data_IF_801868433940
#
_entry.id   IF_801868433940
#
_cell.length_a   1.000
_cell.length_b   1.000
_cell.length_c   1.000
_cell.angle_alpha   90.00
_cell.angle_beta   90.00
_cell.angle_gamma   90.00
#
_symmetry.space_group_name_H-M   'P 1'
#
loop_
_entity.id
_entity.type
_entity.pdbx_description
1 polymer ?
#
# COMPACT_ATOMS: atom_id res chain seq x y z
N UNK A 1 -13.25 2.89 16.88
CA UNK A 1 -12.36 2.37 16.20
C UNK A 1 -12.66 0.76 16.56
N UNK A 2 -13.07 0.25 15.23
CA UNK A 2 -13.04 -1.14 15.36
C UNK A 2 -11.67 -2.32 14.95
N UNK A 3 -11.53 -2.67 15.77
CA UNK A 3 -10.70 -4.17 15.50
C UNK A 3 -11.14 -4.99 15.08
N UNK A 4 -10.26 -5.92 13.92
CA UNK A 4 -10.83 -6.44 12.91
C UNK A 4 -9.63 -7.55 13.76
N UNK A 5 -10.07 -9.04 14.65
CA UNK A 5 -9.72 -10.10 15.01
C UNK A 5 -9.66 -11.04 13.90
N UNK A 6 -8.63 -12.00 13.16
CA UNK A 6 -8.48 -12.63 12.09
C UNK A 6 -8.21 -14.28 12.33
N UNK A 7 -8.74 -14.93 12.64
CA UNK A 7 -8.20 -16.40 12.34
C UNK A 7 -7.28 -16.56 11.60
N UNK A 8 -6.04 -16.81 12.21
CA UNK A 8 -5.06 -17.38 10.94
C UNK A 8 -5.41 -18.66 10.35
N UNK A 9 -5.93 -19.64 11.24
CA UNK A 9 -6.32 -21.22 9.99
C UNK A 9 -6.86 -20.53 9.07
N UNK A 10 -7.69 -19.76 8.79
CA UNK A 10 -8.77 -19.80 7.80
C UNK A 10 -8.40 -18.49 6.66
N UNK A 11 -7.52 -17.43 7.16
CA UNK A 11 -7.24 -16.21 6.70
C UNK A 11 -5.96 -15.85 6.87
N UNK A 12 -5.03 -15.59 6.06
CA UNK A 12 -4.31 -14.57 6.09
C UNK A 12 -3.99 -13.05 6.34
N UNK A 13 -3.78 -12.36 7.34
CA UNK A 13 -4.41 -11.20 7.90
C UNK A 13 -3.52 -10.07 6.55
N UNK A 14 -2.42 -10.51 6.19
CA UNK A 14 -1.51 -9.48 5.21
C UNK A 14 -3.06 -9.77 4.00
N UNK A 15 -3.18 -11.06 3.40
CA UNK A 15 -4.11 -10.85 2.58
C UNK A 15 -5.35 -10.24 2.53
N UNK A 16 -6.18 -10.26 3.44
CA UNK A 16 -7.43 -9.75 4.42
C UNK A 16 -7.46 -8.05 4.02
N UNK A 17 -6.04 -7.53 4.21
CA UNK A 17 -5.50 -5.93 3.71
C UNK A 17 -5.92 -6.03 2.39
N UNK A 18 -4.98 -6.63 1.97
CA UNK A 18 -5.30 -6.23 0.53
C UNK A 18 -6.27 -6.42 0.10
N UNK A 19 -7.21 -7.13 0.12
CA UNK A 19 -7.97 -6.91 -0.26
C UNK A 19 -9.20 -5.97 0.13
N UNK A 20 -9.29 -5.56 1.43
CA UNK A 20 -10.00 -4.96 1.77
C UNK A 20 -9.26 -3.18 1.44
N UNK A 21 -8.22 -2.63 0.91
CA UNK A 21 -7.47 -1.92 0.35
C UNK A 21 -7.50 -2.04 -1.44
N UNK A 22 -8.48 -3.07 -2.32
CA UNK A 22 -8.43 -3.10 -3.14
C UNK A 22 -9.64 -1.98 -3.42
N UNK A 23 -9.33 -1.58 -5.11
CA UNK A 23 -10.28 -0.44 -5.38
C UNK A 23 -11.61 -1.24 -5.88
N UNK A 24 -12.00 -1.93 -5.95
CA UNK A 24 -13.12 -2.94 -5.89
C UNK A 24 -13.56 -3.18 -4.84
N UNK A 25 -13.26 -3.64 -3.72
CA UNK A 25 -14.06 -3.77 -2.82
C UNK A 25 -14.33 -2.09 -1.84
N UNK A 26 -13.15 -0.91 -2.32
CA UNK A 26 -13.24 0.46 -2.06
C UNK A 26 -14.90 0.78 -2.57
N UNK A 27 -14.85 0.60 -3.59
CA UNK A 27 -15.60 1.05 -5.05
C UNK A 27 -17.78 0.19 -4.58
N UNK A 28 -17.39 -0.92 -4.69
CA UNK A 28 -18.51 -1.59 -4.29
C UNK A 28 -18.93 -1.74 -2.70
N UNK A 29 -18.32 -1.74 -1.76
CA UNK A 29 -18.50 -2.27 -0.26
C UNK A 29 -18.28 -1.07 0.46
N UNK A 30 -17.56 0.03 0.16
CA UNK A 30 -17.05 1.25 1.21
C UNK A 30 -17.85 2.71 0.62
N UNK A 31 -17.50 2.94 -0.87
CA UNK A 31 -18.31 3.71 -1.31
C UNK A 31 -19.68 4.04 -1.56
N UNK A 32 -20.72 3.04 -2.00
CA UNK A 32 -22.01 2.69 -1.97
C UNK A 32 -22.93 3.28 -1.02
N UNK A 33 -21.67 3.12 0.37
CA UNK A 33 -22.47 3.43 1.79
C UNK A 33 -22.03 4.91 2.43
N UNK A 34 -20.92 5.43 1.90
CA UNK A 34 -20.32 6.85 1.84
C UNK A 34 -20.97 7.81 1.31
N UNK A 35 -21.63 7.83 0.16
CA UNK A 35 -22.55 8.43 -0.80
C UNK A 35 -23.90 8.71 -0.25
N UNK A 36 -24.40 7.74 0.65
CA UNK A 36 -25.52 7.73 1.29
C UNK A 36 -25.76 8.38 2.46
N UNK A 37 -24.85 8.67 2.77
CA UNK A 37 -24.94 9.81 4.21
C UNK A 37 -23.97 10.69 4.18
N UNK A 38 -24.50 12.23 4.77
CA UNK A 38 -24.10 13.02 5.13
C UNK A 38 -22.70 13.16 5.79
N UNK A 39 -22.29 12.04 7.01
CA UNK A 39 -20.97 11.46 7.89
C UNK A 39 -20.58 10.48 6.87
N UNK A 40 -19.84 10.50 6.42
CA UNK A 40 -18.78 9.72 5.94
C UNK A 40 -17.79 8.47 7.00
N UNK A 41 -19.11 7.83 8.01
CA UNK A 41 -19.00 6.75 8.71
C UNK A 41 -19.60 5.65 8.46
N UNK A 42 -18.53 4.15 8.36
CA UNK A 42 -18.89 2.79 8.32
C UNK A 42 -19.70 2.54 9.88
N UNK A 43 -20.68 2.12 9.68
CA UNK A 43 -22.00 1.61 10.94
C UNK A 43 -21.00 0.16 10.88
N UNK A 44 -21.18 -0.68 11.88
CA UNK A 44 -20.67 -1.65 12.33
C UNK A 44 -21.92 -2.91 11.96
N UNK A 45 -22.87 -2.67 11.46
CA UNK A 45 -23.86 -3.09 11.16
C UNK A 45 -23.42 -3.44 9.38
N UNK A 46 -22.79 -2.63 8.39
CA UNK A 46 -22.23 -2.43 7.38
C UNK A 46 -21.24 -3.49 7.07
N UNK A 47 -20.11 -3.48 8.26
CA UNK A 47 -19.07 -3.78 7.94
C UNK A 47 -19.04 -5.70 7.92
N UNK A 48 -20.09 -5.75 9.26
CA UNK A 48 -20.56 -6.90 8.86
C UNK A 48 -21.54 -7.69 7.82
N UNK A 49 -21.62 -6.83 6.98
CA UNK A 49 -22.20 -7.70 5.68
C UNK A 49 -21.26 -7.42 4.68
N UNK A 50 -20.00 -6.80 4.96
CA UNK A 50 -19.25 -7.33 3.77
C UNK A 50 -18.61 -8.72 3.25
N UNK A 51 -18.61 -8.40 2.03
CA UNK A 51 -18.39 -10.01 1.73
C UNK A 51 -17.24 -10.10 -0.08
N UNK A 52 -16.30 -10.93 0.37
CA UNK A 52 -15.19 -11.44 -1.05
C UNK A 52 -15.02 -12.68 -0.67
N UNK A 53 -14.69 -13.22 -1.63
CA UNK A 53 -14.06 -14.13 -1.99
C UNK A 53 -12.84 -14.59 -1.03
N UNK A 54 -12.98 -15.56 -0.45
CA UNK A 54 -11.57 -16.35 0.33
C UNK A 54 -10.87 -17.56 -0.04
N UNK A 55 -9.87 -17.09 -0.73
CA UNK A 55 -9.19 -18.86 -1.31
C UNK A 55 -8.85 -19.56 -0.29
N UNK A 56 -8.22 -20.93 -1.11
CA UNK A 56 -7.74 -21.57 0.13
C UNK A 56 -6.16 -20.83 0.61
N UNK A 57 -5.33 -21.18 1.64
CA UNK A 57 -4.40 -20.74 2.30
C UNK A 57 -3.20 -20.31 1.55
N UNK A 58 -2.81 -21.46 0.75
CA UNK A 58 -1.73 -21.48 -0.26
C UNK A 58 -1.93 -20.71 -1.33
N UNK A 59 -3.07 -20.54 -1.77
CA UNK A 59 -3.74 -19.40 -2.61
C UNK A 59 -3.50 -17.87 -2.14
N UNK A 60 -3.53 -17.99 -0.73
CA UNK A 60 -3.80 -16.66 -0.52
C UNK A 60 -2.15 -15.99 -0.39
N UNK A 61 -1.31 -17.04 0.42
CA UNK A 61 -0.26 -17.16 0.41
C UNK A 61 0.81 -16.88 -1.25
N UNK A 62 0.48 -17.71 -1.88
CA UNK A 62 0.76 -16.98 -3.23
C UNK A 62 0.39 -15.57 -3.79
N UNK A 63 -1.00 -15.39 -3.29
CA UNK A 63 -1.01 -13.69 -4.16
C UNK A 63 -0.60 -12.41 -2.65
N UNK A 64 0.13 -13.08 -1.42
CA UNK A 64 0.31 -12.05 -0.42
C UNK A 64 1.91 -12.05 -0.85
N UNK A 65 2.35 -13.06 -1.39
CA UNK A 65 4.05 -13.12 -1.68
C UNK A 65 4.34 -12.34 -2.93
N UNK A 66 3.51 -12.15 -3.90
CA UNK A 66 3.38 -10.94 -5.09
C UNK A 66 3.18 -9.85 -4.78
N UNK A 67 2.39 -9.57 -4.00
CA UNK A 67 2.17 -8.44 -3.43
C UNK A 67 3.11 -7.75 -2.97
N UNK A 68 3.68 -8.42 -2.08
CA UNK A 68 4.34 -8.00 -0.91
C UNK A 68 5.82 -7.42 -1.59
N UNK A 69 5.91 -8.46 -3.21
CA UNK A 69 7.15 -7.79 -3.43
C UNK A 69 7.19 -6.21 -4.55
N UNK A 70 5.60 -6.24 -4.77
CA UNK A 70 5.61 -5.15 -5.56
C UNK A 70 5.25 -3.77 -4.33
N UNK A 71 4.71 -3.96 -2.86
CA UNK A 71 4.91 -3.17 -2.04
C UNK A 71 6.38 -2.72 -1.66
N UNK A 72 7.28 -3.99 -1.03
CA UNK A 72 8.46 -3.92 -0.87
C UNK A 72 9.12 -2.53 -2.29
N UNK A 73 9.40 -3.01 -2.81
CA UNK A 73 9.73 -2.42 -4.02
C UNK A 73 9.04 -0.65 -4.31
N UNK A 74 8.24 -0.66 -3.76
CA UNK A 74 7.33 0.60 -4.32
C UNK A 74 7.71 1.53 -3.04
N UNK A 75 7.63 0.90 -2.00
CA UNK A 75 7.16 1.89 -0.78
C UNK A 75 8.47 1.44 0.74
N UNK A 76 9.32 0.44 0.14
CA UNK A 76 10.00 0.39 1.58
C UNK A 76 11.42 1.60 0.96
N UNK A 77 11.46 1.86 2.64
CA UNK A 77 12.54 3.83 2.36
C UNK A 77 13.96 2.64 2.42
N UNK A 78 14.35 1.87 2.71
CA UNK A 78 15.58 1.14 2.76
C UNK A 78 16.10 0.34 1.41
N UNK A 79 15.21 -0.27 0.12
CA UNK A 79 15.39 -1.50 -0.69
C UNK A 79 14.60 -0.55 -1.76
N UNK A 80 13.47 0.21 -1.78
CA UNK A 80 12.92 0.61 -2.50
C UNK A 80 13.00 1.73 -3.77
N UNK A 81 12.09 1.87 -4.31
CA UNK A 81 12.52 3.40 -4.94
C UNK A 81 12.54 4.45 -4.01
N UNK A 82 12.19 5.00 -3.15
CA UNK A 82 12.50 5.65 -2.23
C UNK A 82 13.60 5.82 -2.30
N UNK A 83 14.19 5.05 -2.25
CA UNK A 83 15.97 4.96 -1.82
C UNK A 83 16.33 5.31 -3.22
N UNK A 84 15.91 4.88 -4.03
CA UNK A 84 16.67 5.16 -5.17
C UNK A 84 16.87 6.15 -5.47
N UNK A 85 15.78 7.42 -5.48
CA UNK A 85 15.32 8.39 -5.83
C UNK A 85 16.11 9.20 -5.13
N UNK A 86 16.58 9.00 -3.39
CA UNK A 86 17.60 9.53 -2.43
C UNK A 86 18.98 9.53 -3.46
N UNK A 87 19.16 8.66 -3.62
CA UNK A 87 20.43 8.25 -4.63
C UNK A 87 20.89 8.99 -5.51
N UNK A 88 19.98 9.01 -6.18
CA UNK A 88 20.01 9.87 -7.63
C UNK A 88 20.07 11.37 -7.47
N UNK A 89 18.74 11.94 -6.46
CA UNK A 89 19.44 13.11 -6.57
C UNK A 89 20.61 13.65 -5.38
N UNK A 90 21.58 12.49 -4.83
CA UNK A 90 22.69 12.93 -4.33
C UNK A 90 23.43 13.19 -5.31
N UNK A 91 23.24 12.07 -6.18
CA UNK A 91 24.51 12.39 -7.81
C UNK A 91 24.25 13.35 -8.60
N UNK A 92 22.85 14.11 -8.58
CA UNK A 92 22.68 14.81 -9.07
C UNK A 92 23.39 15.82 -8.41
N UNK A 93 23.38 16.44 -7.06
CA UNK A 93 23.59 17.74 -6.62
C UNK A 93 24.96 17.73 -6.54
N UNK A 94 25.91 16.31 -6.64
CA UNK A 94 27.20 15.88 -6.80
C UNK A 94 27.86 17.12 -8.10
N UNK A 95 27.41 15.99 -8.84
CA UNK A 95 27.31 16.36 -10.61
C UNK A 95 27.19 17.90 -10.65
N UNK A 96 26.15 18.20 -10.45
CA UNK A 96 25.87 19.89 -10.87
C UNK A 96 26.80 20.64 -10.06
N UNK A 97 27.47 20.65 -8.97
CA UNK A 97 28.26 21.42 -7.93
C UNK A 97 29.73 21.20 -9.10
N UNK A 98 29.75 20.51 -9.61
CA UNK A 98 31.34 20.22 -9.86
C UNK A 98 31.20 20.26 -11.63
N UNK A 99 29.76 20.54 -12.21
CA UNK A 99 30.00 21.65 -13.63
C UNK A 99 29.83 22.52 -13.03
N UNK A 100 29.47 23.59 -11.99
CA UNK A 100 28.98 24.90 -11.86
C UNK A 100 30.62 25.15 -11.06
N UNK A 101 31.54 24.75 -10.62
CA UNK A 101 32.80 24.74 -10.63
C UNK A 101 33.82 25.27 -11.07
N UNK A 102 33.90 26.84 -11.65
CA UNK A 102 34.35 27.26 -12.62
C UNK A 102 35.91 27.72 -11.90
N UNK A 103 37.12 27.85 -12.68
CA UNK A 103 38.11 27.46 -12.24
C UNK A 103 38.19 29.78 -12.21
N UNK A 104 38.60 30.11 -10.99
CA UNK A 104 38.50 31.45 -10.70
C UNK A 104 40.21 32.28 -11.93
N UNK A 105 39.18 32.64 -12.73
CA UNK A 105 40.86 33.74 -13.44
C UNK A 105 41.19 34.79 -12.37
N UNK A 106 42.70 34.54 -11.95
CA UNK A 106 43.44 35.34 -11.74
C UNK A 106 43.99 36.41 -12.22
#
# INVERSE_FOLDING_TARGET
MALIRINTNVALPKYIIYVLQSNEFKNSQINKWLEASSMKNLTMENIRKFKFLLPSLKVQEYIVSILDKFDTLVNDIKNGLPKEIELRQKQYEYYREKLLDFPKEN
#
